data_IF_406262349777
#
_entry.id   IF_406262349777
#
_cell.length_a   1.000
_cell.length_b   1.000
_cell.length_c   1.000
_cell.angle_alpha   90.00
_cell.angle_beta   90.00
_cell.angle_gamma   90.00
#
_symmetry.space_group_name_H-M   'P 1'
#
loop_
_entity.id
_entity.type
_entity.pdbx_description
1 polymer ?
#
# COMPACT_ATOMS: atom_id res chain seq x y z
N UNK A 1 -8.90 19.55 -2.33
CA UNK A 1 -7.90 18.44 -2.40
C UNK A 1 -6.66 18.81 -1.88
N UNK A 2 -5.29 18.45 -0.73
CA UNK A 2 -4.65 18.70 -0.31
C UNK A 2 -4.23 18.59 1.17
N UNK A 3 -4.80 17.20 1.65
CA UNK A 3 -4.84 16.62 2.81
C UNK A 3 -3.45 16.66 3.12
N UNK A 4 -2.79 17.57 4.02
CA UNK A 4 -1.12 17.32 4.74
C UNK A 4 -1.11 17.02 6.46
N UNK A 5 -0.46 16.28 6.71
CA UNK A 5 0.41 14.98 5.96
C UNK A 5 -0.27 14.47 5.19
N UNK A 6 0.01 13.60 4.13
CA UNK A 6 -0.24 12.42 3.84
C UNK A 6 0.74 11.99 2.83
N UNK A 7 1.21 10.55 2.52
CA UNK A 7 0.32 9.27 3.51
C UNK A 7 0.53 9.36 4.95
N UNK A 8 0.22 9.07 5.34
CA UNK A 8 -0.14 8.43 6.67
C UNK A 8 -0.27 6.64 6.96
N UNK A 9 0.39 5.67 8.27
CA UNK A 9 -0.21 4.10 8.09
C UNK A 9 -1.20 4.43 8.61
N UNK A 10 -2.48 3.66 8.38
CA UNK A 10 -3.73 3.41 9.00
C UNK A 10 -3.86 3.00 10.50
N UNK A 11 -4.71 3.17 11.19
CA UNK A 11 -4.92 2.42 12.67
C UNK A 11 -4.73 0.97 12.40
N UNK A 12 -5.96 0.84 11.06
CA UNK A 12 -6.04 -0.83 11.29
C UNK A 12 -5.16 -1.88 10.89
N UNK A 13 -3.99 -0.87 10.21
CA UNK A 13 -2.82 -1.84 9.73
C UNK A 13 -2.17 -2.51 10.19
N UNK A 14 -1.97 -3.90 9.69
CA UNK A 14 -1.61 -4.78 10.81
C UNK A 14 0.32 -4.11 11.13
N UNK A 15 0.69 -4.75 11.73
CA UNK A 15 2.28 -3.93 12.41
C UNK A 15 3.24 -5.42 12.02
N UNK A 16 4.02 -5.17 12.39
CA UNK A 16 5.47 -6.65 12.86
C UNK A 16 5.64 -6.38 14.07
N UNK A 17 7.05 -7.06 14.41
CA UNK A 17 7.27 -8.61 13.61
C UNK A 17 6.74 -9.12 12.99
N UNK A 18 6.99 -10.22 12.01
CA UNK A 18 6.29 -11.37 11.51
C UNK A 18 6.52 -12.31 12.98
N UNK A 19 5.03 -13.06 13.35
CA UNK A 19 5.03 -14.06 14.41
C UNK A 19 5.97 -15.26 13.89
N UNK A 20 5.71 -15.46 12.94
CA UNK A 20 6.11 -17.03 11.83
C UNK A 20 7.93 -16.60 11.42
N UNK A 21 8.50 -15.73 10.71
CA UNK A 21 9.68 -15.52 10.53
C UNK A 21 10.24 -13.95 11.04
N UNK A 22 10.63 -14.11 12.45
CA UNK A 22 10.67 -12.27 13.38
C UNK A 22 11.92 -11.98 12.69
N UNK A 23 13.12 -12.96 11.82
CA UNK A 23 14.34 -12.04 11.08
C UNK A 23 13.99 -11.82 9.98
N UNK A 24 13.26 -11.77 9.13
CA UNK A 24 12.65 -11.45 7.91
C UNK A 24 11.77 -10.23 8.27
N UNK A 25 12.25 -8.78 8.36
CA UNK A 25 10.83 -7.52 8.57
C UNK A 25 9.69 -7.65 7.36
N UNK A 26 8.93 -7.27 8.14
CA UNK A 26 7.41 -7.08 7.78
C UNK A 26 6.44 -5.86 8.21
N UNK A 27 5.78 -5.12 7.42
CA UNK A 27 5.50 -5.52 6.28
C UNK A 27 6.47 -4.76 5.69
N UNK A 28 6.35 -5.71 3.96
CA UNK A 28 7.23 -5.01 3.31
C UNK A 28 7.40 -3.31 2.66
N UNK A 29 6.48 -2.96 1.83
CA UNK A 29 5.75 -1.74 2.11
C UNK A 29 4.83 -1.22 2.02
N UNK A 30 3.98 0.24 2.07
CA UNK A 30 2.72 0.51 2.44
C UNK A 30 2.08 1.20 0.86
N UNK A 31 0.89 0.90 0.51
CA UNK A 31 0.20 1.58 -0.86
C UNK A 31 -1.30 2.05 -0.27
N UNK A 32 -1.79 2.63 -1.23
CA UNK A 32 -3.52 3.20 -0.90
C UNK A 32 -4.04 2.05 -0.27
N UNK A 33 -4.67 2.49 0.62
CA UNK A 33 -6.06 1.28 1.03
C UNK A 33 -6.95 1.98 2.16
N UNK A 34 -6.85 3.29 2.28
CA UNK A 34 -7.64 4.12 2.92
C UNK A 34 -8.98 4.81 1.98
N UNK A 35 -9.93 4.93 2.25
CA UNK A 35 -11.57 5.61 1.34
C UNK A 35 -10.83 5.24 -0.06
N UNK A 36 -10.80 4.17 -0.39
CA UNK A 36 -10.81 3.54 -1.86
C UNK A 36 -12.15 3.53 -2.55
N UNK A 37 -12.00 4.17 -3.83
CA UNK A 37 -13.65 4.02 -4.73
C UNK A 37 -13.11 2.80 -5.72
N UNK A 38 -13.43 2.02 -5.86
CA UNK A 38 -13.77 0.46 -7.02
C UNK A 38 -15.26 -0.01 -7.08
N UNK A 39 -15.43 -0.73 -8.15
CA UNK A 39 -16.51 -1.24 -8.27
C UNK A 39 -16.81 -1.88 -7.59
N UNK A 40 -18.74 -2.01 -7.64
CA UNK A 40 -19.48 -3.13 -6.56
C UNK A 40 -20.25 -3.29 -7.16
N UNK A 41 -21.09 -4.54 -6.32
CA UNK A 41 -22.25 -5.20 -7.12
C UNK A 41 -23.08 -3.91 -7.35
N UNK A 42 -24.05 -4.24 -7.70
CA UNK A 42 -25.41 -3.01 -8.00
C UNK A 42 -26.47 -3.08 -7.00
N UNK A 43 -26.78 -4.28 -7.02
CA UNK A 43 -27.83 -4.96 -5.68
C UNK A 43 -27.66 -5.20 -4.24
N UNK A 44 -25.92 -5.20 -4.27
CA UNK A 44 -25.85 -4.90 -2.71
C UNK A 44 -25.78 -3.24 -2.00
N UNK A 45 -26.19 -3.04 -0.71
CA UNK A 45 -25.75 -2.16 0.06
C UNK A 45 -24.63 -1.05 -0.06
N UNK A 46 -24.71 -0.07 -0.86
CA UNK A 46 -23.12 0.69 -0.35
C UNK A 46 -22.94 1.65 0.71
N UNK A 47 -23.84 2.33 1.03
CA UNK A 47 -24.29 2.81 2.03
C UNK A 47 -25.45 2.72 2.39
N UNK A 48 -25.46 3.16 3.96
CA UNK A 48 -26.83 3.91 4.72
C UNK A 48 -27.65 5.24 5.06
N UNK A 49 -28.91 5.21 5.05
CA UNK A 49 -29.26 6.98 5.41
C UNK A 49 -30.65 5.83 6.51
N UNK A 50 -29.51 6.70 7.95
CA UNK A 50 -30.24 6.21 8.96
C UNK A 50 -30.17 4.39 9.28
N UNK A 51 -31.53 3.58 9.54
CA UNK A 51 -31.01 2.01 10.07
C UNK A 51 -32.25 2.03 8.67
N UNK A 52 -32.74 2.71 8.13
CA UNK A 52 -33.81 2.14 7.36
C UNK A 52 -33.99 2.09 5.33
N UNK A 53 -32.96 3.22 5.27
CA UNK A 53 -32.69 3.08 3.99
C UNK A 53 -30.90 2.79 3.73
N UNK A 54 -31.36 1.41 2.80
CA UNK A 54 -29.81 1.60 2.32
C UNK A 54 -30.07 1.77 0.81
N UNK A 55 -28.60 2.21 0.34
CA UNK A 55 -28.49 3.19 -0.82
C UNK A 55 -27.52 1.73 -1.72
N UNK A 56 -27.69 1.82 -3.10
CA UNK A 56 -26.95 0.89 -3.92
C UNK A 56 -26.28 1.99 -4.80
N UNK A 57 -24.83 1.13 -5.27
CA UNK A 57 -24.01 2.16 -5.92
C UNK A 57 -23.77 0.92 -7.11
N UNK A 58 -23.20 1.58 -8.49
CA UNK A 58 -22.04 0.22 -9.11
C UNK A 58 -21.01 0.26 -8.62
N UNK A 59 -20.33 1.26 -7.34
CA UNK A 59 -19.16 1.94 -6.68
C UNK A 59 -19.08 1.74 -5.73
N UNK A 60 -18.16 1.58 -4.78
CA UNK A 60 -18.29 1.64 -3.02
C UNK A 60 -16.63 2.19 -2.95
N UNK A 61 -16.80 3.15 -1.59
CA UNK A 61 -16.02 3.81 -1.35
C UNK A 61 -15.43 2.79 0.13
N UNK A 62 -14.30 1.77 0.18
CA UNK A 62 -13.99 1.04 1.39
C UNK A 62 -12.51 0.93 1.94
N UNK A 63 -12.18 0.88 2.68
CA UNK A 63 -10.61 0.60 3.63
C UNK A 63 -10.39 -0.32 3.53
N UNK A 64 -9.12 -1.00 3.78
CA UNK A 64 -8.56 -1.92 4.51
C UNK A 64 -6.83 -2.34 3.44
N UNK A 65 -6.40 -2.86 4.32
CA UNK A 65 -5.22 -3.25 3.22
C UNK A 65 -5.26 -4.52 1.72
N UNK A 66 -7.01 -5.03 2.07
CA UNK A 66 -7.19 -5.83 0.86
C UNK A 66 -7.23 -4.33 -0.40
N UNK A 67 -7.49 -3.36 0.09
CA UNK A 67 -7.55 -1.89 -0.92
C UNK A 67 -6.50 -1.74 -1.52
N UNK A 68 -4.89 -1.82 -0.23
CA UNK A 68 -3.84 -1.58 -0.40
C UNK A 68 -3.49 -2.57 -1.62
N UNK A 69 -3.47 -4.32 -1.05
CA UNK A 69 -3.16 -5.61 -2.03
C UNK A 69 -3.32 -5.24 -3.43
N UNK A 70 -4.12 -5.08 -4.00
CA UNK A 70 -4.56 -4.39 -5.94
C UNK A 70 -3.81 -3.47 -6.02
N UNK A 71 -3.49 -2.43 -5.37
CA UNK A 71 -2.21 -1.21 -5.99
C UNK A 71 -1.03 -2.05 -6.16
N UNK A 72 -0.34 -2.58 -5.06
CA UNK A 72 0.81 -2.70 -5.06
C UNK A 72 0.64 -4.20 -6.33
N UNK A 73 -0.19 -5.20 -6.16
CA UNK A 73 0.01 -6.32 -6.76
C UNK A 73 -0.13 -5.96 -8.46
N UNK A 74 -1.00 -4.42 -9.39
CA UNK A 74 -0.94 -3.70 -10.35
C UNK A 74 0.18 -3.43 -10.38
N UNK A 75 1.50 -2.49 -9.74
CA UNK A 75 2.32 -2.11 -9.61
C UNK A 75 3.61 -3.03 -10.30
N UNK A 76 3.11 -4.29 -9.31
CA UNK A 76 4.48 -5.35 -10.01
C UNK A 76 3.96 -5.98 -11.23
N UNK A 77 2.94 -5.85 -11.31
CA UNK A 77 2.21 -6.26 -12.80
C UNK A 77 2.61 -5.69 -13.98
N UNK A 78 2.78 -4.09 -13.57
CA UNK A 78 3.12 -3.40 -14.67
C UNK A 78 4.74 -3.69 -15.06
N UNK A 79 5.13 -3.73 -13.76
CA UNK A 79 6.98 -3.82 -13.56
C UNK A 79 7.14 -5.58 -14.37
N UNK A 80 6.42 -6.13 -14.28
CA UNK A 80 6.68 -7.82 -14.80
C UNK A 80 6.64 -7.40 -16.36
N UNK A 81 5.62 -6.81 -16.64
CA UNK A 81 5.41 -6.35 -18.09
C UNK A 81 6.04 -5.70 -19.05
N UNK A 82 7.18 -4.95 -18.30
CA UNK A 82 8.48 -4.00 -18.82
C UNK A 82 9.73 -4.94 -18.94
N UNK A 83 9.78 -5.49 -17.45
CA UNK A 83 11.06 -6.25 -17.43
C UNK A 83 10.24 -7.60 -17.22
N UNK A 84 10.27 -9.16 -18.10
CA UNK A 84 9.51 -9.95 -18.31
C UNK A 84 10.76 -11.37 -17.84
N UNK A 85 12.04 -11.08 -17.48
CA UNK A 85 13.02 -11.62 -17.10
C UNK A 85 13.01 -11.88 -15.76
N UNK A 86 12.63 -10.54 -15.11
CA UNK A 86 12.72 -10.35 -13.60
C UNK A 86 11.62 -11.17 -12.89
N UNK A 87 12.80 -12.27 -12.14
CA UNK A 87 11.91 -13.11 -11.01
C UNK A 87 10.85 -12.31 -9.70
N UNK A 88 9.91 -12.86 -9.24
CA UNK A 88 9.26 -12.07 -8.34
C UNK A 88 10.26 -11.23 -7.03
N UNK A 89 11.06 -12.12 -6.86
CA UNK A 89 12.39 -11.02 -5.91
C UNK A 89 12.65 -9.75 -6.70
N UNK A 90 12.94 -10.04 -7.88
CA UNK A 90 13.71 -9.35 -8.13
C UNK A 90 12.28 -7.66 -8.21
N UNK A 91 11.38 -8.10 -8.83
CA UNK A 91 10.45 -6.73 -8.63
C UNK A 91 9.64 -6.51 -7.42
N UNK A 92 10.04 -7.35 -6.24
CA UNK A 92 9.92 -7.41 -4.88
C UNK A 92 10.39 -5.97 -4.73
N UNK A 93 11.91 -6.31 -5.08
CA UNK A 93 13.25 -5.53 -4.35
C UNK A 93 13.23 -4.20 -5.29
N UNK A 94 12.91 -4.19 -6.48
CA UNK A 94 12.47 -2.82 -7.17
C UNK A 94 11.44 -1.92 -6.44
N UNK A 95 10.35 -2.55 -6.15
CA UNK A 95 9.19 -1.56 -5.23
C UNK A 95 9.97 -1.34 -4.00
N UNK A 96 10.75 -2.30 -3.24
CA UNK A 96 10.87 -1.51 -2.14
C UNK A 96 12.19 -0.90 -1.61
N UNK A 97 13.01 -0.71 -2.59
CA UNK A 97 14.28 0.01 -2.75
C UNK A 97 13.97 1.17 -2.92
N UNK A 98 13.10 1.75 -3.91
CA UNK A 98 12.91 2.84 -4.61
C UNK A 98 10.99 3.53 -3.87
N UNK A 99 10.87 3.09 -2.84
CA UNK A 99 9.35 3.05 -1.90
C UNK A 99 10.15 4.44 -1.04
N UNK A 100 8.73 5.17 -1.10
CA UNK A 100 9.14 6.56 -0.63
C UNK A 100 8.92 7.06 1.12
N UNK A 101 9.69 6.72 2.34
CA UNK A 101 9.75 6.78 3.49
C UNK A 101 8.95 8.24 3.97
N UNK A 102 9.18 9.62 2.88
CA UNK A 102 8.63 10.55 3.35
C UNK A 102 7.32 10.82 2.54
N UNK A 103 6.63 11.49 3.57
CA UNK A 103 4.97 12.18 2.83
C UNK A 103 5.05 13.51 1.65
N UNK A 104 4.22 14.09 1.93
CA UNK A 104 3.71 15.13 0.71
C UNK A 104 4.31 16.42 1.50
N UNK A 105 4.81 16.75 2.60
CA UNK A 105 5.33 17.44 3.19
C UNK A 105 6.99 17.47 3.66
N UNK A 106 7.46 16.11 2.52
CA UNK A 106 8.73 15.91 2.95
C UNK A 106 9.55 15.62 4.36
N UNK A 107 8.53 15.12 5.30
CA UNK A 107 8.48 14.73 6.94
C UNK A 107 8.55 13.09 6.50
N UNK A 108 8.91 12.68 7.25
CA UNK A 108 8.69 10.59 7.71
C UNK A 108 7.72 10.61 8.18
N UNK A 109 6.41 9.46 7.09
CA UNK A 109 5.73 9.18 7.36
C UNK A 109 5.13 8.95 8.71
N UNK A 110 3.82 9.50 8.85
CA UNK A 110 3.94 9.11 10.16
C UNK A 110 2.52 7.97 10.65
N UNK A 111 2.55 7.28 11.71
CA UNK A 111 1.43 6.30 11.97
C UNK A 111 0.42 6.84 12.70
N UNK A 112 -0.83 6.67 12.02
CA UNK A 112 -2.04 7.13 12.44
C UNK A 112 -2.03 8.28 12.44
N UNK A 113 -0.98 9.34 12.03
CA UNK A 113 -1.76 10.94 12.19
C UNK A 113 -1.07 11.25 13.63
N UNK A 114 -0.56 10.36 14.58
CA UNK A 114 0.03 10.85 15.56
C UNK A 114 1.44 11.56 15.20
N UNK A 115 2.07 12.21 15.78
CA UNK A 115 3.37 12.98 16.10
C UNK A 115 4.62 12.15 15.72
N UNK A 116 4.73 10.71 15.43
CA UNK A 116 5.40 9.98 15.39
C UNK A 116 5.70 9.36 14.23
N UNK A 117 7.04 9.30 13.98
CA UNK A 117 7.64 8.50 12.77
C UNK A 117 6.89 6.83 12.64
N UNK A 118 6.45 6.30 11.30
CA UNK A 118 5.84 5.44 10.98
C UNK A 118 7.72 4.64 10.85
N UNK A 119 7.93 3.32 11.92
CA UNK A 119 8.87 2.33 12.05
C UNK A 119 8.55 1.34 10.78
N UNK A 120 9.99 0.50 10.45
CA UNK A 120 10.00 -0.45 9.52
C UNK A 120 8.82 -1.33 9.82
N UNK A 121 8.57 -1.77 11.21
CA UNK A 121 7.34 -2.78 11.37
C UNK A 121 5.93 -1.93 11.26
N UNK A 122 5.90 -1.18 10.42
CA UNK A 122 4.51 -0.16 10.47
C UNK A 122 4.58 -0.03 8.97
N UNK A 123 5.56 0.07 8.38
CA UNK A 123 5.66 0.87 6.38
C UNK A 123 6.01 -0.15 5.90
N UNK A 124 7.30 -0.84 6.43
CA UNK A 124 8.29 -1.41 5.87
C UNK A 124 9.57 -0.61 5.06
N UNK A 125 9.38 -0.60 4.01
CA UNK A 125 10.69 0.33 3.15
C UNK A 125 9.56 1.95 2.86
N UNK A 126 8.67 1.89 3.18
CA UNK A 126 7.89 2.73 2.60
C UNK A 126 6.66 2.94 1.77
N UNK A 127 6.09 4.14 0.99
CA UNK A 127 5.13 4.26 -0.24
C UNK A 127 5.59 3.88 -1.40
N UNK A 128 4.64 2.89 -1.61
CA UNK A 128 5.60 2.72 -3.51
C UNK A 128 5.49 3.90 -4.37
N UNK A 129 6.40 3.50 -4.93
CA UNK A 129 6.70 4.97 -5.95
C UNK A 129 6.89 4.32 -7.32
N UNK A 130 5.64 4.04 -8.10
CA UNK A 130 5.75 3.60 -9.24
C UNK A 130 6.77 3.45 -10.36
N UNK A 131 6.98 4.89 -10.38
CA UNK A 131 8.00 5.48 -11.27
C UNK A 131 9.55 5.16 -10.92
N UNK A 132 9.61 5.56 -10.36
CA UNK A 132 11.00 5.06 -9.39
C UNK A 132 11.22 4.05 -9.89
N UNK A 133 10.29 2.72 -8.92
CA UNK A 133 10.53 1.37 -9.11
C UNK A 133 11.02 0.71 -10.92
N UNK A 134 10.34 1.41 -11.84
CA UNK A 134 10.55 1.63 -13.28
C UNK A 134 12.29 1.31 -13.25
N UNK A 135 12.75 1.84 -12.75
CA UNK A 135 14.74 2.31 -13.11
C UNK A 135 15.07 2.38 -11.41
N UNK A 136 15.19 1.03 -11.13
CA UNK A 136 15.51 0.66 -9.18
C UNK A 136 17.17 1.17 -9.47
N UNK A 137 17.96 1.17 -10.25
CA UNK A 137 19.11 1.02 -10.32
C UNK A 137 19.91 -0.22 -9.76
N UNK A 138 19.48 -0.48 -8.99
CA UNK A 138 20.13 -2.11 -8.27
C UNK A 138 18.86 -2.67 -7.32
N UNK A 139 18.83 -4.19 -7.74
CA UNK A 139 17.81 -5.06 -7.67
C UNK A 139 18.50 -6.44 -6.69
N UNK A 140 18.18 -6.79 -5.76
CA UNK A 140 18.05 -7.74 -4.51
C UNK A 140 17.76 -8.84 -4.85
N UNK A 141 18.55 -9.67 -5.41
CA UNK A 141 17.33 -11.04 -6.12
C UNK A 141 17.61 -12.26 -5.41
N UNK A 142 17.04 -13.27 -5.49
CA UNK A 142 17.25 -13.93 -4.48
C UNK A 142 16.62 -15.51 -5.42
N UNK A 143 17.05 -16.60 -5.72
CA UNK A 143 16.84 -17.68 -6.48
C UNK A 143 15.99 -18.43 -5.17
N UNK A 144 15.10 -19.66 -6.45
CA UNK A 144 14.92 -20.69 -5.46
C UNK A 144 15.56 -21.25 -4.58
#
# INVERSE_FOLDING_TARGET
MGTKPAQLVAAYSSRGPSLIYPDILKPDFIAPGTKVLAAWVPDQSAAAIGHNLQLSSDYNILQGTSMACPHASRVAALLKGVYPEWIPSAIQSAMMTTANPLDNTNKPISDNGYSYPATPFQMGSGHIDPNKALEPGLIYDASP
#
